data_IF_508780336884
#
_entry.id   IF_508780336884
#
_cell.length_a   1.000
_cell.length_b   1.000
_cell.length_c   1.000
_cell.angle_alpha   90.00
_cell.angle_beta   90.00
_cell.angle_gamma   90.00
#
_symmetry.space_group_name_H-M   'P 1'
#
loop_
_entity.id
_entity.type
_entity.pdbx_description
1 polymer ?
#
# COMPACT_ATOMS: atom_id res chain seq x y z
N UNK A 1 -29.63 3.52 -1.29
CA UNK A 1 -29.15 2.73 -2.69
C UNK A 1 -27.54 3.08 -2.99
N UNK A 2 -27.22 4.44 -3.06
CA UNK A 2 -25.68 5.18 -3.21
C UNK A 2 -25.23 4.31 -2.29
N UNK A 3 -25.53 4.64 -0.97
CA UNK A 3 -25.05 4.29 0.49
C UNK A 3 -24.36 2.73 0.16
N UNK A 4 -25.65 2.03 -0.08
CA UNK A 4 -25.39 0.66 -0.21
C UNK A 4 -24.45 -0.19 -1.64
N UNK A 5 -24.58 0.81 -2.50
CA UNK A 5 -23.17 0.56 -4.11
C UNK A 5 -21.93 1.14 -2.66
N UNK A 6 -21.48 1.85 -2.49
CA UNK A 6 -20.52 2.53 -1.53
C UNK A 6 -19.83 1.65 -1.00
N UNK A 7 -21.19 1.02 0.35
CA UNK A 7 -20.29 -0.05 0.94
C UNK A 7 -20.56 -1.78 0.57
N UNK A 8 -20.78 -2.25 -0.95
CA UNK A 8 -20.84 -3.23 -1.77
C UNK A 8 -19.58 -2.82 -2.48
N UNK A 9 -18.93 -1.90 -2.79
CA UNK A 9 -18.12 -1.24 -3.57
C UNK A 9 -16.81 -1.64 -2.22
N UNK A 10 -16.74 -1.74 -1.10
CA UNK A 10 -15.43 -2.43 0.41
C UNK A 10 -15.62 -4.14 -0.24
N UNK A 11 -16.24 -4.55 -0.86
CA UNK A 11 -15.25 -5.39 -1.09
C UNK A 11 -14.16 -5.20 -2.27
N UNK A 12 -12.97 -5.35 -1.59
CA UNK A 12 -11.77 -4.70 -1.81
C UNK A 12 -11.13 -5.62 -3.37
N UNK A 13 -11.76 -5.16 -4.24
CA UNK A 13 -11.22 -5.02 -5.59
C UNK A 13 -10.12 -4.56 -6.15
N UNK A 14 -8.96 -3.50 -5.11
CA UNK A 14 -8.13 -3.60 -5.34
C UNK A 14 -7.09 -4.91 -4.93
N UNK A 15 -6.28 -4.82 -5.84
CA UNK A 15 -5.16 -6.23 -5.33
C UNK A 15 -3.93 -6.13 -4.15
N UNK A 16 -4.30 -5.33 -3.09
CA UNK A 16 -3.94 -4.66 -1.96
C UNK A 16 -4.79 -3.99 -1.07
N UNK A 17 -4.55 -4.18 0.02
CA UNK A 17 -4.80 -4.00 1.55
C UNK A 17 -3.87 -3.32 2.18
N UNK A 18 -3.83 -1.92 2.69
CA UNK A 18 -3.30 -1.18 3.52
C UNK A 18 -3.68 -1.01 5.01
N UNK A 19 -3.04 -1.38 6.13
CA UNK A 19 -3.45 -1.22 7.61
C UNK A 19 -2.26 -0.73 8.10
N UNK A 20 -3.03 0.21 9.18
CA UNK A 20 -1.63 0.81 10.16
C UNK A 20 -1.21 -0.25 11.31
N UNK A 21 -0.45 -0.12 11.94
CA UNK A 21 -0.47 -0.45 13.14
C UNK A 21 -0.87 -0.23 14.47
N UNK A 22 -1.55 0.52 14.24
CA UNK A 22 -2.29 1.49 15.35
C UNK A 22 -3.85 0.97 15.22
N UNK A 23 -4.28 0.13 14.04
CA UNK A 23 -5.77 0.28 13.39
C UNK A 23 -5.95 -1.42 13.82
N UNK A 24 -5.02 -2.23 14.35
CA UNK A 24 -5.34 -3.26 14.72
C UNK A 24 -4.26 -4.13 15.67
N UNK A 25 -4.94 -4.96 16.30
CA UNK A 25 -3.72 -5.99 17.72
C UNK A 25 -3.44 -6.80 17.16
N UNK A 26 -4.42 -7.70 16.58
CA UNK A 26 -3.82 -8.73 15.67
C UNK A 26 -4.80 -8.79 14.20
N UNK A 27 -3.68 -9.40 13.31
CA UNK A 27 -3.91 -9.76 12.16
C UNK A 27 -4.03 -11.31 11.24
N UNK A 28 -5.02 -12.00 11.10
CA UNK A 28 -4.55 -12.97 10.65
C UNK A 28 -4.41 -13.13 9.50
N UNK A 29 -3.79 -13.72 8.39
CA UNK A 29 -3.63 -13.67 6.99
C UNK A 29 -2.85 -15.20 6.69
N UNK A 30 -3.46 -15.96 6.03
CA UNK A 30 -3.11 -17.19 5.54
C UNK A 30 -2.45 -18.06 6.51
N UNK A 31 -3.50 -18.09 7.79
CA UNK A 31 -2.67 -19.24 8.95
C UNK A 31 -1.22 -18.23 9.84
N UNK A 32 -0.87 -17.12 9.17
CA UNK A 32 0.00 -16.31 9.71
C UNK A 32 -0.34 -15.26 10.65
N UNK A 33 -0.01 -14.84 12.06
CA UNK A 33 -0.23 -14.10 12.92
C UNK A 33 0.38 -12.88 13.14
N UNK A 34 0.11 -11.86 12.90
CA UNK A 34 0.74 -10.57 12.88
C UNK A 34 -0.01 -10.21 14.16
N UNK A 35 1.00 -9.48 15.03
CA UNK A 35 0.89 -8.65 16.37
C UNK A 35 1.20 -7.09 16.05
N UNK A 36 0.28 -6.53 16.25
CA UNK A 36 0.54 -4.62 15.95
C UNK A 36 1.81 -4.38 17.08
N UNK A 37 1.99 -5.35 18.29
CA UNK A 37 3.11 -5.16 19.20
C UNK A 37 4.50 -5.49 18.80
N UNK A 38 4.58 -6.53 17.65
CA UNK A 38 5.88 -6.89 17.18
C UNK A 38 6.84 -5.91 15.83
N UNK A 39 5.70 -5.45 15.56
CA UNK A 39 5.73 -4.39 14.03
C UNK A 39 6.36 -3.24 15.14
N UNK A 40 7.80 -3.26 15.32
CA UNK A 40 8.74 -2.20 15.63
C UNK A 40 9.25 -1.13 15.06
N UNK A 41 9.54 -1.60 13.60
CA UNK A 41 10.36 -0.97 12.97
C UNK A 41 9.14 -0.59 11.90
N UNK A 42 7.94 -0.60 11.67
CA UNK A 42 6.91 -0.28 10.32
C UNK A 42 5.88 0.00 11.55
N UNK A 43 5.45 0.73 10.62
CA UNK A 43 3.85 1.49 11.58
C UNK A 43 2.75 1.22 10.32
N UNK A 44 2.92 0.47 9.00
CA UNK A 44 2.03 -0.24 7.92
C UNK A 44 2.26 -1.21 7.40
N UNK A 45 1.19 -2.12 7.23
CA UNK A 45 1.68 -3.90 6.66
C UNK A 45 0.50 -3.35 5.87
N UNK A 46 0.95 -3.77 4.51
CA UNK A 46 0.67 -3.62 2.99
C UNK A 46 0.83 -5.33 2.51
N UNK A 47 -0.67 -5.55 2.52
CA UNK A 47 -0.85 -7.40 2.31
C UNK A 47 -1.54 -7.27 0.44
N UNK A 48 -0.68 -7.60 0.34
CA UNK A 48 -0.81 -8.12 -1.68
C UNK A 48 -1.47 -9.27 -2.42
N UNK A 49 -2.67 -8.98 -2.88
CA UNK A 49 -2.73 -10.71 -4.10
C UNK A 49 -3.30 -9.98 -5.27
N UNK A 50 -3.49 -11.63 -5.93
CA UNK A 50 -3.72 -11.50 -7.23
C UNK A 50 -5.31 -10.51 -7.33
N UNK A 51 -5.13 -10.07 -8.84
CA UNK A 51 -6.65 -9.26 -8.78
C UNK A 51 -7.96 -10.09 -8.61
N UNK A 52 -7.45 -10.99 -9.46
CA UNK A 52 -8.77 -12.01 -9.33
C UNK A 52 -9.05 -13.11 -8.22
N UNK A 53 -8.29 -12.92 -7.36
CA UNK A 53 -8.93 -13.44 -5.84
C UNK A 53 -9.59 -12.03 -5.78
N UNK A 54 -10.65 -12.84 -4.59
CA UNK A 54 -11.81 -11.67 -4.00
C UNK A 54 -11.71 -11.80 -2.35
N UNK A 55 -10.90 -10.91 -1.55
CA UNK A 55 -10.91 -11.38 -0.21
C UNK A 55 -11.29 -10.28 0.73
N UNK A 56 -11.82 -10.24 1.84
CA UNK A 56 -12.96 -10.05 2.89
C UNK A 56 -11.82 -9.87 4.08
N UNK A 57 -11.51 -8.50 4.92
CA UNK A 57 -10.86 -8.50 5.56
C UNK A 57 -12.56 -8.01 7.03
N UNK A 58 -12.21 -9.29 7.74
CA UNK A 58 -13.55 -9.51 8.73
C UNK A 58 -13.52 -8.99 10.04
N UNK A 59 -13.33 -8.37 11.12
CA UNK A 59 -13.11 -8.05 12.32
C UNK A 59 -14.20 -9.18 13.33
N UNK A 60 -12.99 -9.89 14.04
CA UNK A 60 -13.34 -11.11 14.60
C UNK A 60 -13.90 -10.57 15.77
N UNK A 61 -13.33 -9.94 16.66
CA UNK A 61 -12.85 -9.20 18.01
C UNK A 61 -12.34 -7.66 18.00
N UNK A 62 -12.60 -6.55 18.75
CA UNK A 62 -12.13 -5.64 18.83
C UNK A 62 -10.74 -5.42 17.98
N UNK A 63 -10.76 -4.66 17.33
CA UNK A 63 -9.15 -4.95 16.61
C UNK A 63 -8.77 -6.00 16.25
N UNK A 64 -9.01 -6.98 16.05
CA UNK A 64 -8.73 -8.05 15.60
C UNK A 64 -9.08 -8.61 14.09
N UNK A 65 -8.45 -8.95 13.57
CA UNK A 65 -8.87 -9.03 11.91
C UNK A 65 -8.43 -10.16 11.12
N UNK A 66 -9.07 -10.93 10.76
CA UNK A 66 -8.57 -12.10 9.97
C UNK A 66 -9.08 -11.64 7.77
N UNK A 67 -8.01 -11.87 7.10
CA UNK A 67 -8.58 -12.36 5.80
C UNK A 67 -8.94 -13.31 5.30
N UNK A 68 -10.22 -13.17 4.84
CA UNK A 68 -10.98 -14.40 4.61
C UNK A 68 -11.08 -14.26 2.67
N UNK A 69 -10.90 -15.52 2.18
CA UNK A 69 -11.09 -15.64 1.11
C UNK A 69 -12.19 -16.12 0.71
N UNK A 70 -13.13 -14.97 -0.43
CA UNK A 70 -14.38 -15.27 -0.46
C UNK A 70 -14.07 -15.70 -2.34
N UNK A 71 -13.31 -15.93 -2.68
CA UNK A 71 -13.41 -16.04 -3.93
C UNK A 71 -13.56 -17.59 -4.00
N UNK A 72 -14.80 -17.97 -5.56
CA UNK A 72 -15.65 -19.05 -5.93
C UNK A 72 -14.32 -19.53 -6.95
N UNK A 73 -14.02 -20.49 -6.12
CA UNK A 73 -13.30 -21.87 -7.63
C UNK A 73 -14.00 -23.15 -7.94
N UNK A 74 -13.80 -23.11 -9.29
CA UNK A 74 -14.64 -24.38 -10.29
C UNK A 74 -13.98 -25.16 -9.51
N UNK A 75 -12.63 -25.75 -9.34
CA UNK A 75 -12.07 -26.73 -9.05
C UNK A 75 -11.59 -26.76 -7.64
N UNK A 76 -9.89 -26.47 -8.13
CA UNK A 76 -9.50 -26.27 -7.07
C UNK A 76 -8.65 -25.28 -5.89
N UNK A 77 -8.85 -24.92 -4.55
CA UNK A 77 -8.09 -23.60 -4.69
C UNK A 77 -6.87 -23.34 -4.35
N UNK A 78 -6.05 -22.61 -5.48
CA UNK A 78 -4.99 -22.37 -5.39
C UNK A 78 -4.27 -22.25 -4.21
N UNK A 79 -3.03 -22.60 -4.23
CA UNK A 79 -2.01 -22.07 -2.84
C UNK A 79 -2.51 -20.71 -2.62
N UNK A 80 -3.01 -19.96 -1.51
CA UNK A 80 -2.91 -18.61 -1.12
C UNK A 80 -1.34 -18.10 -1.74
N UNK A 81 -1.48 -16.88 -2.67
CA UNK A 81 -0.04 -16.14 -3.35
C UNK A 81 -0.08 -14.91 -2.53
N UNK A 82 -0.41 -14.63 -1.05
CA UNK A 82 -0.78 -13.38 -0.37
C UNK A 82 0.98 -12.85 0.05
N UNK A 83 0.96 -11.96 -0.87
CA UNK A 83 2.38 -11.11 -0.38
C UNK A 83 1.91 -10.03 1.17
N UNK A 84 3.21 -10.18 1.82
CA UNK A 84 2.35 -9.16 3.08
C UNK A 84 4.31 -8.30 3.43
N UNK A 85 4.00 -6.88 3.14
CA UNK A 85 5.43 -6.54 3.40
C UNK A 85 4.80 -5.50 4.25
N UNK A 86 6.14 -5.17 5.27
CA UNK A 86 5.81 -4.33 6.64
C UNK A 86 6.74 -2.63 6.03
N UNK A 87 6.25 -1.84 6.26
CA UNK A 87 6.03 -1.04 5.51
C UNK A 87 6.18 0.41 6.64
N UNK A 88 7.55 1.41 6.46
CA UNK A 88 7.79 2.15 7.40
C UNK A 88 7.24 4.04 6.42
N UNK A 89 6.07 4.70 6.56
CA UNK A 89 5.35 5.61 6.18
C UNK A 89 5.82 6.86 6.74
N UNK A 90 6.10 7.98 6.09
CA UNK A 90 5.85 9.30 6.57
C UNK A 90 4.54 9.80 6.12
N UNK A 91 3.76 10.34 6.89
CA UNK A 91 2.70 11.00 5.11
C UNK A 91 2.27 10.21 4.84
N UNK A 92 2.02 9.11 4.91
CA UNK A 92 1.41 8.32 3.94
C UNK A 92 2.51 7.47 3.06
N UNK A 93 3.53 7.80 2.59
CA UNK A 93 4.78 7.40 1.59
C UNK A 93 5.78 6.55 2.65
N UNK A 94 6.54 5.83 1.50
CA UNK A 94 7.75 5.82 1.77
C UNK A 94 8.73 6.55 1.89
N UNK A 95 10.06 5.55 2.30
CA UNK A 95 11.21 6.87 2.28
C UNK A 95 11.62 6.38 1.04
N UNK A 96 11.70 5.38 0.03
CA UNK A 96 11.57 6.04 -1.17
C UNK A 96 10.92 6.62 -2.15
N UNK A 97 9.91 6.77 -2.20
CA UNK A 97 8.78 8.04 -2.51
C UNK A 97 9.39 8.78 -2.22
N UNK A 98 9.36 9.21 -0.81
CA UNK A 98 9.88 10.89 -0.35
C UNK A 98 11.11 10.89 -0.80
N UNK A 99 12.08 10.43 -1.28
CA UNK A 99 13.13 10.59 -1.76
C UNK A 99 13.05 11.77 -3.72
N UNK A 100 11.95 10.25 -3.88
CA UNK A 100 11.78 10.56 -5.41
C UNK A 100 10.90 12.41 -5.52
N UNK A 101 10.22 12.14 -4.47
CA UNK A 101 9.58 13.48 -4.35
C UNK A 101 10.54 14.86 -4.07
N UNK A 102 11.79 14.47 -3.43
CA UNK A 102 13.04 15.31 -3.08
C UNK A 102 14.02 15.72 -4.17
N UNK A 103 14.10 14.51 -4.78
CA UNK A 103 14.61 14.79 -6.15
C UNK A 103 14.19 15.61 -7.16
N UNK A 104 12.61 15.40 -7.48
CA UNK A 104 11.88 16.35 -8.53
C UNK A 104 11.95 17.36 -7.66
N UNK A 105 11.94 18.10 -6.60
CA UNK A 105 11.87 19.34 -6.49
C UNK A 105 13.25 20.04 -6.61
N UNK A 106 14.42 19.20 -6.17
CA UNK A 106 15.57 19.83 -6.46
C UNK A 106 16.02 20.09 -8.30
N UNK A 107 15.52 19.26 -8.81
CA UNK A 107 15.55 19.57 -10.47
C UNK A 107 14.35 20.34 -10.65
N UNK A 108 13.64 20.76 -10.38
CA UNK A 108 12.62 22.03 -10.66
C UNK A 108 13.19 23.46 -9.79
N UNK A 109 13.99 23.34 -8.99
CA UNK A 109 14.25 24.26 -8.21
C UNK A 109 15.39 24.79 -8.81
N UNK A 110 16.39 23.85 -9.22
CA UNK A 110 17.78 24.19 -10.39
C UNK A 110 17.43 24.73 -11.61
N UNK A 111 16.32 24.44 -12.24
CA UNK A 111 15.76 24.50 -13.72
C UNK A 111 15.07 25.71 -13.54
N UNK A 112 14.32 26.12 -12.28
CA UNK A 112 14.27 27.70 -11.70
C UNK A 112 15.09 28.56 -11.67
N UNK A 113 16.25 28.80 -10.97
CA UNK A 113 17.05 29.51 -10.69
C UNK A 113 18.34 29.76 -11.74
N UNK A 114 18.32 28.72 -12.42
CA UNK A 114 19.51 28.72 -13.43
C UNK A 114 19.13 27.71 -14.81
N UNK A 115 17.96 27.93 -15.25
CA UNK A 115 17.18 27.35 -16.32
C UNK A 115 17.67 28.62 -17.57
N UNK A 116 17.39 29.59 -17.33
CA UNK A 116 18.25 30.44 -18.21
C UNK A 116 20.20 30.71 -18.84
N UNK A 117 20.90 30.34 -17.60
CA UNK A 117 22.03 30.64 -17.60
C UNK A 117 22.39 28.49 -18.42
N UNK A 118 21.76 27.85 -17.87
CA UNK A 118 21.62 25.91 -18.60
C UNK A 118 21.39 26.48 -20.20
N UNK A 119 20.50 27.06 -20.73
CA UNK A 119 20.01 27.26 -21.98
C UNK A 119 21.00 28.09 -22.79
N UNK A 120 21.84 28.90 -21.79
CA UNK A 120 22.91 29.67 -22.65
C UNK A 120 23.83 29.11 -22.90
N UNK A 121 24.24 28.52 -21.94
CA UNK A 121 25.79 27.45 -21.84
C UNK A 121 25.18 26.32 -23.03
N UNK A 122 24.24 25.46 -22.89
CA UNK A 122 23.89 24.67 -24.17
C UNK A 122 24.23 25.42 -25.20
N UNK A 123 23.51 26.50 -25.72
CA UNK A 123 23.38 27.02 -27.21
C UNK A 123 24.64 27.58 -27.46
N UNK A 124 25.86 27.63 -26.91
CA UNK A 124 27.29 28.11 -27.04
C UNK A 124 28.15 26.89 -27.21
N UNK A 125 27.33 25.36 -27.09
CA UNK A 125 27.85 24.33 -27.54
C UNK A 125 27.44 23.78 -28.64
N UNK A 126 26.21 24.45 -29.37
CA UNK A 126 25.90 24.27 -30.60
C UNK A 126 26.21 24.81 -31.63
#
# INVERSE_FOLDING_TARGET
>A
MLLTVFFYLNKILSDNIQIYTNEFDKLIVNNTIIESNKCVNCNSIKISFKGYTLYSLIEKESMVYELIDETVYFIERPISDVDIVYEMKYYGLTLHYWSFVFFIMLCSSVTLCYGEKLIEILSNFI
#
